data_IF_350997743149
#
_entry.id   IF_350997743149
#
_cell.length_a   1.000
_cell.length_b   1.000
_cell.length_c   1.000
_cell.angle_alpha   90.00
_cell.angle_beta   90.00
_cell.angle_gamma   90.00
#
_symmetry.space_group_name_H-M   'P 1'
#
loop_
_entity.id
_entity.type
_entity.pdbx_description
1 polymer ?
#
# COMPACT_ATOMS: atom_id res chain seq x y z
N UNK A 1 33.70 -21.65 -3.38
CA UNK A 1 32.36 -21.55 -2.69
C UNK A 1 31.67 -20.74 -3.79
N UNK A 2 29.96 -21.97 -3.80
CA UNK A 2 29.29 -20.54 -4.32
C UNK A 2 28.53 -19.41 -2.94
N UNK A 3 29.41 -17.83 -3.71
CA UNK A 3 28.66 -16.85 -2.86
C UNK A 3 27.20 -16.29 -3.19
N UNK A 4 26.34 -15.81 -2.23
CA UNK A 4 25.22 -15.55 -2.46
C UNK A 4 24.81 -14.23 -1.44
N UNK A 5 23.76 -13.51 -2.24
CA UNK A 5 24.09 -11.84 -2.16
C UNK A 5 22.39 -11.64 -2.52
N UNK A 6 21.90 -10.98 -1.04
CA UNK A 6 19.99 -10.81 -1.22
C UNK A 6 19.95 -9.35 -2.45
N UNK A 7 18.89 -10.08 -2.67
CA UNK A 7 18.08 -8.67 -3.54
C UNK A 7 17.55 -7.64 -2.76
N UNK A 8 17.54 -6.55 -3.44
CA UNK A 8 16.45 -5.69 -2.81
C UNK A 8 15.06 -6.34 -2.85
N UNK A 9 14.34 -6.63 -1.57
CA UNK A 9 13.36 -7.24 -1.04
C UNK A 9 11.99 -6.08 -0.85
N UNK A 10 12.42 -4.69 -1.07
CA UNK A 10 11.52 -3.67 -0.11
C UNK A 10 11.76 -2.63 -1.53
N UNK A 11 9.69 -1.97 -1.90
CA UNK A 11 9.70 -1.41 -2.56
C UNK A 11 10.24 0.10 -2.22
N UNK A 12 10.68 0.64 -3.16
CA UNK A 12 11.74 2.31 -2.83
C UNK A 12 10.41 3.20 -3.57
N UNK A 13 9.83 4.07 -3.11
CA UNK A 13 8.67 4.87 -3.68
C UNK A 13 9.29 6.14 -3.05
N UNK A 14 9.14 7.17 -3.83
CA UNK A 14 9.38 8.74 -4.10
C UNK A 14 7.79 9.47 -4.26
N UNK A 15 7.12 9.91 -3.18
CA UNK A 15 6.23 10.83 -3.40
C UNK A 15 6.38 12.05 -2.82
N UNK A 16 6.09 12.98 -3.48
CA UNK A 16 6.14 14.53 -3.35
C UNK A 16 7.74 14.69 -3.31
N UNK A 17 8.64 14.10 -3.12
CA UNK A 17 10.22 14.21 -2.71
C UNK A 17 10.28 13.64 -1.32
N UNK A 18 9.29 12.61 -0.70
CA UNK A 18 9.48 11.97 0.27
C UNK A 18 9.99 10.51 -0.11
N UNK A 19 11.36 9.67 0.47
CA UNK A 19 11.27 8.84 -0.05
C UNK A 19 11.01 7.81 1.29
N UNK A 20 10.40 6.47 0.48
CA UNK A 20 10.10 5.65 1.47
C UNK A 20 10.27 4.12 1.06
N UNK A 21 10.22 3.76 1.65
CA UNK A 21 10.59 2.42 1.70
C UNK A 21 9.99 0.99 2.45
N UNK A 22 9.27 0.42 1.61
CA UNK A 22 8.01 -0.92 2.02
C UNK A 22 8.56 -1.63 2.12
N UNK A 23 7.71 -1.93 3.19
CA UNK A 23 7.74 -4.17 2.97
C UNK A 23 6.35 -4.50 2.11
N UNK A 24 6.43 -4.85 1.38
CA UNK A 24 5.13 -5.26 0.55
C UNK A 24 4.14 -6.59 1.63
N UNK A 25 5.38 -7.11 1.98
CA UNK A 25 4.20 -8.13 2.76
C UNK A 25 3.94 -7.78 3.96
N UNK A 26 4.50 -6.67 4.94
CA UNK A 26 4.17 -6.27 6.12
C UNK A 26 2.77 -5.42 5.43
N UNK A 27 2.47 -4.54 4.56
CA UNK A 27 1.16 -3.54 4.12
C UNK A 27 0.54 -5.08 3.36
N UNK A 28 0.68 -6.09 3.16
CA UNK A 28 -0.56 -7.10 2.68
C UNK A 28 -0.99 -7.62 4.17
N UNK A 29 0.16 -7.67 5.33
CA UNK A 29 -0.72 -8.38 6.29
C UNK A 29 -1.74 -7.29 7.46
N UNK A 30 -1.53 -5.88 6.63
CA UNK A 30 -2.44 -5.01 7.48
C UNK A 30 -3.56 -4.54 6.56
N UNK A 31 -3.42 -5.30 5.34
CA UNK A 31 -4.45 -5.40 4.30
C UNK A 31 -6.05 -5.11 4.58
N UNK A 32 -6.22 -6.32 5.61
CA UNK A 32 -7.35 -6.55 6.42
C UNK A 32 -7.89 -5.82 6.70
N UNK A 33 -7.46 -4.79 7.99
CA UNK A 33 -7.60 -4.38 8.75
C UNK A 33 -7.97 -2.61 8.22
N UNK A 34 -6.72 -2.40 7.09
CA UNK A 34 -7.08 -1.35 6.34
C UNK A 34 -8.52 -1.24 5.79
N UNK A 35 -9.08 -2.69 5.00
CA UNK A 35 -10.43 -2.81 4.06
C UNK A 35 -11.16 -2.26 5.08
N UNK A 36 -11.60 -2.85 6.40
CA UNK A 36 -12.58 -2.62 6.86
C UNK A 36 -12.79 -1.40 7.34
N UNK A 37 -11.58 -0.67 7.52
CA UNK A 37 -11.69 0.88 7.75
C UNK A 37 -12.39 1.46 6.26
N UNK A 38 -11.58 1.17 5.31
CA UNK A 38 -12.58 1.94 3.98
C UNK A 38 -14.14 1.46 3.85
N UNK A 39 -14.19 0.28 3.99
CA UNK A 39 -15.66 -0.32 3.56
C UNK A 39 -16.74 0.95 4.93
N UNK A 40 -15.90 1.20 5.94
CA UNK A 40 -16.68 2.15 7.24
C UNK A 40 -17.06 3.57 6.34
N UNK A 41 -15.85 4.01 5.94
CA UNK A 41 -15.72 5.22 5.13
C UNK A 41 -17.38 5.25 4.06
N UNK A 42 -16.75 3.96 2.67
CA UNK A 42 -18.16 3.83 1.71
C UNK A 42 -19.32 3.72 2.86
N UNK A 43 -19.73 3.10 3.69
CA UNK A 43 -21.37 3.35 4.31
C UNK A 43 -21.91 4.46 5.14
N UNK A 44 -20.38 5.27 5.26
CA UNK A 44 -20.96 6.30 6.00
C UNK A 44 -20.64 7.49 5.10
N UNK A 45 -20.16 7.98 4.45
CA UNK A 45 -20.20 8.10 2.80
C UNK A 45 -21.86 8.38 1.77
N UNK A 46 -22.36 7.18 2.14
CA UNK A 46 -23.46 6.34 1.23
C UNK A 46 -24.84 7.14 2.28
N UNK A 47 -24.60 7.37 3.54
CA UNK A 47 -25.77 8.11 4.25
C UNK A 47 -26.09 9.54 3.58
N UNK A 48 -27.66 9.67 3.35
CA UNK A 48 -28.33 11.08 3.05
C UNK A 48 -27.65 12.29 3.01
N UNK A 49 -26.84 12.35 3.93
CA UNK A 49 -26.36 13.30 3.90
C UNK A 49 -24.53 13.39 4.12
N UNK A 50 -24.21 14.01 3.45
CA UNK A 50 -22.45 13.82 3.70
C UNK A 50 -22.39 15.59 4.28
N UNK A 51 -22.31 15.35 5.81
CA UNK A 51 -22.05 16.48 6.20
C UNK A 51 -20.25 16.79 6.58
N UNK A 52 -19.83 17.95 7.05
CA UNK A 52 -18.09 17.90 7.13
C UNK A 52 -17.52 16.86 8.22
N UNK A 53 -18.32 16.71 8.63
CA UNK A 53 -17.63 16.01 9.98
C UNK A 53 -17.41 14.66 9.42
N UNK A 54 -18.41 13.61 8.87
CA UNK A 54 -17.94 12.90 8.08
C UNK A 54 -17.20 12.95 7.15
N UNK A 55 -16.57 13.91 6.12
CA UNK A 55 -15.70 14.59 5.58
C UNK A 55 -14.45 14.38 6.03
N UNK A 56 -13.93 15.24 7.22
CA UNK A 56 -13.04 14.79 8.20
C UNK A 56 -12.42 13.90 8.55
N UNK A 57 -13.29 13.19 9.50
CA UNK A 57 -13.50 11.76 9.34
C UNK A 57 -12.45 10.80 8.62
N UNK A 58 -13.13 10.60 7.31
CA UNK A 58 -12.94 10.40 6.57
C UNK A 58 -11.31 10.27 5.73
N UNK A 59 -11.27 11.47 5.72
CA UNK A 59 -9.90 11.64 5.65
C UNK A 59 -8.82 11.52 6.62
N UNK A 60 -9.14 11.53 7.81
CA UNK A 60 -8.13 10.84 9.02
C UNK A 60 -8.08 9.31 8.55
N UNK A 61 -8.80 8.81 8.30
CA UNK A 61 -9.37 7.34 8.79
C UNK A 61 -8.18 7.05 7.46
N UNK A 62 -8.20 7.42 6.27
CA UNK A 62 -7.65 7.38 5.28
C UNK A 62 -6.01 7.92 5.18
N UNK A 63 -5.75 9.15 6.09
CA UNK A 63 -4.42 9.92 6.43
C UNK A 63 -3.90 8.53 7.01
N UNK A 64 -4.63 7.77 8.28
CA UNK A 64 -4.33 6.68 9.16
C UNK A 64 -3.85 5.17 8.44
N UNK A 65 -4.51 5.12 7.24
CA UNK A 65 -4.44 4.04 6.53
C UNK A 65 -2.81 3.81 5.65
N UNK A 66 -2.75 5.38 5.05
CA UNK A 66 -1.76 5.62 4.32
C UNK A 66 -0.46 5.70 5.65
N UNK A 67 -0.14 5.82 7.05
CA UNK A 67 0.69 5.69 7.86
C UNK A 67 0.63 4.41 7.90
N UNK A 68 -0.23 3.46 7.81
CA UNK A 68 0.22 1.55 8.48
C UNK A 68 0.67 1.29 7.58
N UNK A 69 0.73 1.91 5.95
CA UNK A 69 1.05 1.42 4.46
C UNK A 69 2.41 2.21 4.74
N UNK A 70 3.15 3.50 4.73
CA UNK A 70 4.17 3.99 4.50
C UNK A 70 4.84 4.68 5.58
N UNK A 71 4.86 3.93 6.68
CA UNK A 71 5.17 4.62 8.07
C UNK A 71 4.39 5.87 8.84
N UNK A 72 4.76 5.81 9.99
CA UNK A 72 3.71 6.59 10.97
C UNK A 72 3.93 8.14 10.46
N UNK A 73 3.22 9.27 10.07
CA UNK A 73 3.31 10.48 9.61
C UNK A 73 3.81 10.68 8.57
N UNK A 74 3.70 9.50 7.62
CA UNK A 74 3.62 9.71 6.18
C UNK A 74 2.82 10.83 5.70
N UNK A 75 1.74 10.62 5.84
CA UNK A 75 0.40 11.50 5.50
C UNK A 75 0.75 12.50 5.60
N UNK A 76 1.20 13.13 6.89
CA UNK A 76 1.35 14.35 7.28
C UNK A 76 2.51 14.99 6.29
N UNK A 77 3.50 14.52 6.05
CA UNK A 77 4.51 14.80 5.36
C UNK A 77 4.60 15.02 3.67
N UNK A 78 3.99 13.86 3.30
CA UNK A 78 3.60 13.64 2.12
C UNK A 78 2.77 15.19 1.82
N UNK A 79 1.60 15.64 2.61
CA UNK A 79 0.80 16.38 2.48
C UNK A 79 0.95 17.93 2.87
N UNK A 80 2.32 18.22 3.61
CA UNK A 80 2.71 19.30 4.16
C UNK A 80 2.45 20.04 2.78
N UNK A 81 1.85 21.35 3.29
CA UNK A 81 1.51 22.73 2.28
C UNK A 81 0.72 22.79 1.32
N UNK A 82 0.03 21.54 1.26
CA UNK A 82 -1.30 21.49 0.90
C UNK A 82 -2.44 21.52 1.29
N UNK A 83 -3.63 22.43 0.61
CA UNK A 83 -4.84 21.70 0.99
C UNK A 83 -5.98 20.23 0.81
N UNK A 84 -5.79 19.37 1.80
CA UNK A 84 -6.41 17.88 1.57
C UNK A 84 -7.38 17.97 1.08
N UNK A 85 -7.81 17.31 0.06
CA UNK A 85 -9.41 16.62 0.17
C UNK A 85 -9.22 15.02 0.18
N UNK A 86 -10.26 14.89 0.72
CA UNK A 86 -10.91 13.38 0.49
C UNK A 86 -10.17 12.69 -0.77
N UNK A 87 -10.49 13.23 -1.97
CA UNK A 87 -9.98 12.21 -2.72
C UNK A 87 -8.53 12.70 -3.08
N UNK A 88 -7.81 13.10 -2.55
CA UNK A 88 -5.92 13.47 -2.18
C UNK A 88 -5.75 12.47 -1.44
N UNK A 89 -6.20 12.34 -0.51
CA UNK A 89 -6.33 11.11 0.08
C UNK A 89 -6.05 9.54 -0.05
N UNK A 90 -7.39 9.31 -0.91
CA UNK A 90 -7.94 8.04 -2.11
C UNK A 90 -6.87 8.30 -2.66
N UNK A 91 -6.70 9.47 -3.49
CA UNK A 91 -5.39 8.92 -4.72
C UNK A 91 -4.12 8.68 -4.03
N UNK A 92 -3.87 8.82 -3.10
CA UNK A 92 -2.24 8.55 -2.78
C UNK A 92 -2.18 7.26 -2.04
N UNK A 93 -3.79 6.65 -0.94
CA UNK A 93 -3.89 5.79 -1.09
C UNK A 93 -3.92 4.49 -2.35
N UNK A 94 -4.68 4.64 -3.08
CA UNK A 94 -4.95 4.01 -4.38
C UNK A 94 -3.34 3.57 -4.89
N UNK A 95 -2.43 4.99 -5.24
CA UNK A 95 -1.55 4.68 -5.52
C UNK A 95 -0.54 3.82 -5.09
N UNK A 96 -0.30 3.75 -3.29
CA UNK A 96 1.01 2.96 -2.81
C UNK A 96 0.21 1.61 -3.00
N UNK A 97 -1.24 1.31 -2.80
CA UNK A 97 -1.30 -0.36 -2.73
C UNK A 97 -1.50 -0.79 -4.52
N UNK A 98 -1.50 -0.07 -5.38
CA UNK A 98 -0.99 -0.64 -6.56
C UNK A 98 0.43 -0.72 -6.87
N UNK A 99 1.49 0.07 -6.24
CA UNK A 99 2.64 -0.53 -6.21
C UNK A 99 2.84 -2.07 -5.60
N UNK A 100 2.40 -1.64 -4.42
CA UNK A 100 2.45 -3.25 -3.68
C UNK A 100 2.33 -4.27 -4.29
N UNK A 101 0.62 -4.18 -4.89
CA UNK A 101 -0.02 -5.42 -5.38
C UNK A 101 1.09 -5.73 -6.73
N UNK A 102 1.59 -4.64 -7.44
CA UNK A 102 2.48 -5.49 -8.77
C UNK A 102 3.88 -5.66 -8.46
N UNK A 103 4.65 -4.83 -6.96
CA UNK A 103 5.47 -5.93 -6.78
C UNK A 103 5.59 -6.96 -5.93
N UNK A 104 4.45 -7.35 -5.55
CA UNK A 104 3.71 -8.76 -4.70
C UNK A 104 3.71 -9.67 -6.07
N UNK A 105 2.78 -9.47 -6.85
CA UNK A 105 2.28 -10.31 -8.62
C UNK A 105 4.06 -10.50 -8.79
N UNK A 106 4.60 -9.53 -9.07
CA UNK A 106 5.96 -9.20 -9.95
C UNK A 106 7.11 -10.83 -9.20
N UNK A 107 6.97 -10.50 -8.05
CA UNK A 107 8.08 -11.64 -7.33
C UNK A 107 7.26 -13.05 -6.65
N UNK A 108 5.80 -13.16 -6.82
CA UNK A 108 5.17 -14.62 -7.18
C UNK A 108 5.49 -14.87 -8.24
N UNK A 109 5.13 -14.39 -9.42
CA UNK A 109 5.83 -14.88 -10.55
C UNK A 109 7.12 -15.45 -11.40
N UNK A 110 8.08 -14.42 -10.22
CA UNK A 110 9.09 -15.03 -10.51
C UNK A 110 9.50 -16.60 -9.75
N UNK A 111 8.86 -16.28 -8.84
CA UNK A 111 9.12 -18.15 -7.95
C UNK A 111 8.20 -18.85 -8.21
N UNK A 112 7.47 -18.72 -9.11
CA UNK A 112 6.49 -19.84 -9.64
C UNK A 112 7.33 -20.41 -10.71
N UNK A 113 7.72 -19.31 -11.82
CA UNK A 113 8.60 -19.59 -12.48
C UNK A 113 9.85 -20.56 -12.59
N UNK A 114 10.28 -20.00 -11.26
CA UNK A 114 11.56 -21.17 -10.81
C UNK A 114 11.15 -22.55 -10.56
N UNK A 115 10.31 -22.37 -9.69
CA UNK A 115 9.55 -23.85 -9.11
C UNK A 115 9.42 -24.40 -10.25
N UNK A 116 8.60 -23.60 -11.55
CA UNK A 116 8.36 -24.99 -12.39
C UNK A 116 9.73 -25.55 -13.21
N UNK A 117 10.20 -24.89 -13.30
CA UNK A 117 11.95 -24.56 -14.24
C UNK A 117 12.56 -25.82 -13.48
N UNK A 118 12.42 -26.32 -11.99
CA UNK A 118 13.17 -26.76 -11.00
C UNK A 118 12.22 -28.24 -11.15
N UNK A 119 11.04 -27.81 -11.19
CA UNK A 119 10.30 -29.57 -11.04
C UNK A 119 10.33 -30.32 -12.22
N UNK A 120 10.41 -29.32 -13.46
CA UNK A 120 10.56 -30.05 -14.49
C UNK A 120 11.72 -30.94 -14.84
N UNK A 121 12.80 -30.74 -13.81
CA UNK A 121 14.30 -31.32 -14.48
C UNK A 121 14.04 -32.65 -13.61
N UNK A 122 13.00 -33.27 -12.74
CA UNK A 122 12.92 -34.60 -11.71
C UNK A 122 12.18 -35.18 -12.77
N UNK A 123 11.54 -35.40 -13.50
CA UNK A 123 10.94 -36.50 -15.19
C UNK A 123 11.98 -36.36 -15.96
N UNK A 124 12.63 -37.49 -15.86
CA UNK A 124 13.88 -38.10 -16.85
C UNK A 124 14.17 -39.55 -16.90
#
# INVERSE_FOLDING_TARGET
MAKFTFNSNLIELDIENHPFKIDAMEVQAKAPAIREKMNEIVKNAGAETLDGNIIETSCKTVCGAIDDMLGKGASAAVFAGREVNFFDCMDLYFFVQSQVNDFTMKKLAEYEGVAQKTGKKGKK
#
